data_IF_918164079717
#
_entry.id   IF_918164079717
#
_cell.length_a   1.000
_cell.length_b   1.000
_cell.length_c   1.000
_cell.angle_alpha   90.00
_cell.angle_beta   90.00
_cell.angle_gamma   90.00
#
_symmetry.space_group_name_H-M   'P 1'
#
loop_
_entity.id
_entity.type
_entity.pdbx_description
1 polymer ?
#
# COMPACT_ATOMS: atom_id res chain seq x y z
N UNK A 1 -2.08 -1.78 -19.40
CA UNK A 1 -2.08 -2.55 -17.80
C UNK A 1 -1.32 -1.83 -16.56
N UNK A 2 -2.35 -2.06 -15.60
CA UNK A 2 -2.07 -1.04 -14.63
C UNK A 2 -0.38 -1.89 -14.08
N UNK A 3 1.16 -0.79 -13.59
CA UNK A 3 1.60 -1.41 -13.16
C UNK A 3 1.72 -2.20 -11.60
N UNK A 4 2.21 -3.51 -10.86
CA UNK A 4 1.69 -3.71 -10.02
C UNK A 4 1.83 -2.89 -8.54
N UNK A 5 2.51 -1.99 -8.72
CA UNK A 5 2.91 -0.88 -7.57
C UNK A 5 2.76 0.35 -7.91
N UNK A 6 1.51 0.92 -8.85
CA UNK A 6 1.54 2.32 -8.93
C UNK A 6 0.22 2.42 -8.33
N UNK A 7 0.77 3.93 -7.48
CA UNK A 7 -0.14 4.43 -6.49
C UNK A 7 -0.74 6.25 -6.72
N UNK A 8 -0.37 5.62 -7.69
CA UNK A 8 -0.96 7.48 -8.53
C UNK A 8 -1.53 7.00 -10.10
N UNK A 9 -1.35 5.73 -10.34
CA UNK A 9 -2.52 5.42 -11.65
C UNK A 9 -1.64 5.72 -12.72
N UNK A 10 -0.58 5.93 -12.84
CA UNK A 10 0.57 6.70 -14.05
C UNK A 10 1.14 5.94 -15.14
N UNK A 11 0.95 4.39 -14.71
CA UNK A 11 0.96 3.20 -15.44
C UNK A 11 2.07 2.86 -15.05
N UNK A 12 3.06 3.50 -14.07
CA UNK A 12 4.60 3.15 -13.73
C UNK A 12 4.40 2.74 -12.11
N UNK A 13 5.03 1.22 -12.27
CA UNK A 13 4.85 0.92 -10.35
C UNK A 13 5.93 2.40 -9.99
N UNK A 14 5.61 2.80 -9.22
CA UNK A 14 5.88 3.69 -7.81
C UNK A 14 7.31 2.96 -6.75
N UNK A 15 7.95 3.77 -5.73
CA UNK A 15 8.55 3.12 -4.99
C UNK A 15 8.01 3.92 -3.47
N UNK A 16 8.00 2.90 -2.71
CA UNK A 16 7.63 2.77 -1.78
C UNK A 16 9.05 3.03 -0.30
N UNK A 17 9.41 3.75 0.59
CA UNK A 17 10.43 4.05 1.06
C UNK A 17 10.17 4.11 2.64
N UNK A 18 10.42 3.27 3.82
CA UNK A 18 10.29 3.75 5.04
C UNK A 18 11.72 4.05 5.94
N UNK A 19 11.75 5.38 6.51
CA UNK A 19 12.94 5.65 7.27
C UNK A 19 13.19 4.89 8.57
N UNK A 20 14.14 5.62 8.96
CA UNK A 20 13.97 4.59 10.51
C UNK A 20 13.33 5.23 11.48
N UNK A 21 12.75 6.79 11.26
CA UNK A 21 11.98 7.24 12.54
C UNK A 21 10.17 6.67 12.29
N UNK A 22 10.11 5.88 11.19
CA UNK A 22 8.88 5.64 10.42
C UNK A 22 8.26 6.17 9.45
N UNK A 23 8.99 7.44 9.01
CA UNK A 23 8.19 8.43 8.00
C UNK A 23 8.60 7.69 6.48
N UNK A 24 6.89 7.48 5.89
CA UNK A 24 6.64 6.62 4.98
C UNK A 24 6.53 7.55 3.94
N UNK A 25 7.58 7.05 2.90
CA UNK A 25 7.03 8.05 1.73
C UNK A 25 6.82 7.17 0.21
N UNK A 26 6.12 7.75 -0.93
CA UNK A 26 5.76 7.13 -1.80
C UNK A 26 6.68 8.06 -3.07
N UNK A 27 7.49 7.48 -4.01
CA UNK A 27 8.27 7.91 -5.01
C UNK A 27 7.87 7.82 -6.12
N UNK A 28 7.19 8.82 -6.75
CA UNK A 28 6.48 8.63 -8.02
C UNK A 28 7.70 8.21 -8.94
N UNK A 29 7.06 7.26 -9.66
CA UNK A 29 7.87 6.85 -11.00
C UNK A 29 7.63 7.83 -12.20
N UNK A 30 8.47 7.58 -13.15
CA UNK A 30 8.41 7.92 -14.83
C UNK A 30 9.37 7.59 -15.56
N UNK A 31 9.52 8.18 -16.61
CA UNK A 31 10.66 7.94 -17.31
C UNK A 31 11.90 9.10 -18.02
N UNK A 32 12.88 9.04 -17.92
CA UNK A 32 13.54 9.54 -19.04
C UNK A 32 13.37 10.42 -20.06
N UNK A 33 13.65 11.08 -20.86
CA UNK A 33 14.20 11.12 -22.26
C UNK A 33 14.22 10.25 -23.05
N UNK A 34 15.28 9.16 -22.41
CA UNK A 34 15.76 8.14 -23.44
C UNK A 34 15.05 6.91 -22.90
N UNK A 35 13.99 7.35 -21.93
CA UNK A 35 13.01 5.86 -21.47
C UNK A 35 13.49 5.32 -20.67
N UNK A 36 14.64 5.62 -19.80
CA UNK A 36 15.45 5.16 -18.30
C UNK A 36 14.19 5.48 -17.08
N UNK A 37 13.56 4.55 -16.31
CA UNK A 37 13.54 4.54 -14.92
C UNK A 37 13.55 5.92 -14.18
N UNK A 38 12.56 7.09 -14.04
CA UNK A 38 13.43 7.96 -13.02
C UNK A 38 11.99 8.62 -12.15
N UNK A 39 12.64 8.77 -11.13
CA UNK A 39 12.00 9.33 -9.84
C UNK A 39 11.20 10.36 -10.48
N UNK A 40 10.07 10.93 -10.39
CA UNK A 40 9.53 12.08 -10.91
C UNK A 40 9.01 13.27 -9.44
N UNK A 41 9.05 12.68 -8.33
CA UNK A 41 8.55 13.53 -6.91
C UNK A 41 8.90 12.24 -5.74
N UNK A 42 8.68 12.66 -4.55
CA UNK A 42 8.69 12.22 -3.57
C UNK A 42 7.64 12.94 -2.37
N UNK A 43 6.65 12.35 -2.13
CA UNK A 43 5.32 12.19 -1.27
C UNK A 43 5.42 11.38 0.44
N UNK A 44 6.03 12.52 1.00
CA UNK A 44 5.69 12.14 2.89
C UNK A 44 4.40 11.73 2.75
N UNK A 45 3.80 10.45 2.91
CA UNK A 45 2.28 9.61 3.01
C UNK A 45 2.18 9.71 4.93
N UNK A 46 3.01 9.05 5.66
CA UNK A 46 2.02 8.83 6.82
C UNK A 46 3.58 8.72 8.02
N UNK A 47 3.54 8.13 8.84
CA UNK A 47 4.39 7.53 10.02
C UNK A 47 3.77 6.11 10.32
N UNK A 48 4.49 4.68 10.10
CA UNK A 48 4.37 3.56 10.63
C UNK A 48 5.52 3.69 11.48
N UNK A 49 5.80 3.57 12.48
CA UNK A 49 7.06 3.16 13.13
C UNK A 49 6.96 1.70 12.97
N UNK A 50 8.24 1.12 14.56
CA UNK A 50 8.47 -0.21 14.08
C UNK A 50 7.41 -1.23 14.45
N UNK A 51 6.44 -1.00 14.99
CA UNK A 51 5.18 -1.80 15.81
C UNK A 51 4.93 -2.13 14.25
N UNK A 52 4.51 -1.42 13.19
CA UNK A 52 3.88 -1.47 12.27
C UNK A 52 4.23 -2.06 10.80
N UNK A 53 4.03 -3.50 9.86
CA UNK A 53 4.38 -3.66 8.79
C UNK A 53 3.28 -3.33 7.79
N UNK A 54 3.86 -3.56 6.53
CA UNK A 54 3.39 -3.46 5.60
C UNK A 54 3.05 -4.83 4.86
N UNK A 55 1.66 -5.17 4.78
CA UNK A 55 1.38 -6.89 4.77
C UNK A 55 0.85 -6.98 3.04
N UNK A 56 0.30 -6.08 2.81
CA UNK A 56 -0.46 -5.94 1.47
C UNK A 56 -0.81 -4.93 0.89
N UNK A 57 -0.59 -4.40 -0.66
CA UNK A 57 -1.28 -3.34 -1.02
C UNK A 57 -2.16 -3.90 -1.91
N UNK A 58 -3.18 -3.11 -2.58
CA UNK A 58 -4.41 -3.44 -3.36
C UNK A 58 -5.14 -2.61 -3.51
N UNK A 59 -6.11 -2.22 -4.55
CA UNK A 59 -6.81 -1.31 -4.78
C UNK A 59 -8.29 -1.90 -3.85
N UNK A 60 -8.45 -1.58 -2.51
CA UNK A 60 -9.38 -1.48 -1.08
C UNK A 60 -10.33 -0.63 -1.53
N UNK A 61 -10.43 0.54 -1.96
CA UNK A 61 -11.65 1.64 -1.87
C UNK A 61 -11.96 1.42 -3.17
N UNK A 62 -11.32 1.03 -4.65
CA UNK A 62 -11.92 1.33 -5.58
C UNK A 62 -11.74 2.59 -6.40
N UNK A 63 -10.40 3.18 -5.83
CA UNK A 63 -10.39 4.22 -6.43
C UNK A 63 -9.24 4.24 -7.79
N UNK A 64 -9.05 3.49 -7.73
CA UNK A 64 -8.47 2.90 -9.16
C UNK A 64 -6.68 3.57 -8.67
N UNK A 65 -6.48 3.82 -7.99
CA UNK A 65 -4.76 3.44 -6.62
C UNK A 65 -4.81 2.67 -6.38
N UNK A 66 -3.37 2.15 -5.98
CA UNK A 66 -3.17 0.90 -5.02
C UNK A 66 -3.33 2.04 -3.27
N UNK A 67 -4.12 0.76 -2.36
CA UNK A 67 -3.79 1.27 -0.82
C UNK A 67 -3.00 0.74 -0.03
N UNK A 68 -2.60 0.85 1.26
CA UNK A 68 -1.27 0.30 1.85
C UNK A 68 -2.33 -0.42 3.44
N UNK A 69 -2.20 -1.59 3.29
CA UNK A 69 -3.04 -2.53 4.47
C UNK A 69 -1.81 -3.17 5.41
N UNK A 70 -1.41 -2.14 6.68
CA UNK A 70 -0.67 -2.10 7.84
C UNK A 70 -1.27 -3.23 8.59
N UNK A 71 -0.26 -3.89 9.86
CA UNK A 71 -0.48 -4.49 10.88
C UNK A 71 0.68 -4.33 11.85
N UNK A 72 -0.34 -4.03 13.15
CA UNK A 72 0.56 -3.49 14.07
C UNK A 72 1.32 -5.29 14.99
N UNK A 73 2.25 -5.10 15.48
CA UNK A 73 2.64 -5.69 16.89
C UNK A 73 1.54 -6.52 17.63
N UNK A 74 0.29 -5.79 18.08
CA UNK A 74 -0.63 -6.40 18.67
C UNK A 74 -1.79 -6.79 18.20
N UNK A 75 -1.81 -6.92 16.75
CA UNK A 75 -2.55 -7.81 15.66
C UNK A 75 -3.31 -6.59 15.33
N UNK A 76 -3.54 -5.23 15.34
CA UNK A 76 -4.23 -4.57 14.81
C UNK A 76 -4.03 -4.29 13.23
N UNK A 77 -5.24 -4.38 12.46
CA UNK A 77 -4.74 -3.68 11.06
C UNK A 77 -5.68 -2.88 10.89
N UNK A 78 -4.77 -1.85 9.78
CA UNK A 78 -5.16 -0.48 9.90
C UNK A 78 -5.14 -0.45 8.17
N UNK A 79 -5.85 0.37 7.40
CA UNK A 79 -5.65 0.35 6.01
C UNK A 79 -5.26 2.09 5.63
N UNK A 80 -4.64 2.22 4.84
CA UNK A 80 -4.26 3.58 4.49
C UNK A 80 -5.04 3.67 3.70
N UNK A 81 -5.61 4.45 3.26
CA UNK A 81 -6.80 5.08 2.08
C UNK A 81 -6.01 5.66 1.08
N UNK A 82 -5.24 5.55 -0.31
CA UNK A 82 -4.20 6.55 -0.59
C UNK A 82 -4.94 6.96 -2.49
N UNK A 83 -5.26 8.14 -2.38
CA UNK A 83 -5.62 9.12 -4.09
C UNK A 83 -4.20 9.48 -4.07
N UNK A 84 -3.77 9.16 -5.67
CA UNK A 84 -2.38 10.02 -6.21
C UNK A 84 -1.36 10.12 -5.03
N UNK A 85 -1.03 9.32 -4.76
CA UNK A 85 0.62 9.25 -3.56
C UNK A 85 -0.05 10.07 -2.56
N UNK A 86 -0.86 10.43 -1.71
CA UNK A 86 -1.81 10.81 -0.94
C UNK A 86 -2.88 9.87 0.45
N UNK A 87 -2.29 9.57 1.76
CA UNK A 87 -3.48 9.40 2.14
C UNK A 87 -4.88 10.24 2.08
N UNK A 88 -5.81 9.71 1.85
CA UNK A 88 -7.01 10.06 2.26
C UNK A 88 -7.84 9.65 2.91
N UNK A 89 -7.69 8.70 3.52
CA UNK A 89 -8.90 7.86 4.62
C UNK A 89 -8.20 6.75 4.98
N UNK A 90 -9.17 5.97 5.97
CA UNK A 90 -8.62 4.50 6.01
C UNK A 90 -8.82 4.75 7.63
N UNK A 91 -8.32 4.06 8.55
CA UNK A 91 -8.42 3.33 10.02
C UNK A 91 -8.40 2.12 10.36
N UNK A 92 -8.50 1.78 11.78
CA UNK A 92 -8.65 0.42 12.24
C UNK A 92 -9.84 -0.33 11.22
N UNK A 93 -9.27 -1.62 10.56
CA UNK A 93 -10.16 -2.25 9.58
C UNK A 93 -10.42 -3.74 11.00
N UNK A 94 -9.62 -3.92 11.65
CA UNK A 94 -9.90 -4.69 12.83
C UNK A 94 -8.78 -5.19 13.37
N UNK A 95 -8.67 -6.75 14.09
CA UNK A 95 -7.58 -7.44 15.11
C UNK A 95 -7.57 -9.11 14.25
N UNK A 96 -6.45 -9.17 13.41
CA UNK A 96 -6.29 -10.42 13.25
C UNK A 96 -5.34 -10.97 14.29
N UNK A 97 -4.65 -10.69 15.03
CA UNK A 97 -3.90 -11.66 15.73
C UNK A 97 -2.77 -11.34 15.41
N UNK A 98 -1.59 -11.37 16.23
CA UNK A 98 0.11 -11.47 15.86
C UNK A 98 0.34 -12.72 14.98
N UNK A 99 -0.41 -13.77 14.99
CA UNK A 99 0.15 -15.41 14.40
C UNK A 99 -0.08 -15.68 13.24
N UNK A 100 -1.21 -13.97 12.47
CA UNK A 100 -1.86 -14.08 11.27
C UNK A 100 -0.69 -13.37 10.35
N UNK A 101 -0.67 -13.86 9.11
CA UNK A 101 -0.23 -13.00 7.92
C UNK A 101 -1.07 -13.02 6.90
N UNK A 102 -0.66 -12.17 6.26
CA UNK A 102 -0.92 -11.89 4.66
C UNK A 102 -0.84 -13.47 3.85
N UNK A 103 -1.67 -14.55 3.69
CA UNK A 103 -1.19 -15.22 2.56
C UNK A 103 -1.55 -15.31 0.69
N UNK A 104 -2.58 -13.90 0.22
CA UNK A 104 -2.62 -13.55 -0.36
C UNK A 104 -3.72 -12.34 -0.75
N UNK A 105 -3.67 -11.50 -1.99
CA UNK A 105 -4.48 -10.48 -2.40
C UNK A 105 -5.34 -10.51 -3.55
N UNK A 106 -6.59 -9.93 -3.80
CA UNK A 106 -6.75 -9.65 -5.16
C UNK A 106 -8.50 -10.00 -5.10
N UNK A 107 -9.23 -9.59 -6.14
CA UNK A 107 -10.73 -9.81 -6.03
C UNK A 107 -10.81 -11.32 -5.91
N UNK A 108 -11.25 -11.50 -5.31
CA UNK A 108 -11.73 -12.82 -4.60
C UNK A 108 -13.22 -13.17 -4.45
N UNK A 109 -14.10 -12.02 -4.63
CA UNK A 109 -15.48 -12.63 -4.71
C UNK A 109 -16.32 -11.77 -5.52
N UNK A 110 -15.81 -11.10 -7.03
CA UNK A 110 -15.89 -10.03 -7.89
C UNK A 110 -16.79 -9.01 -7.53
N UNK A 111 -16.67 -8.37 -6.98
CA UNK A 111 -16.97 -7.23 -6.30
C UNK A 111 -16.18 -6.11 -6.62
N UNK A 112 -15.05 -5.87 -7.51
CA UNK A 112 -13.96 -5.45 -8.23
C UNK A 112 -13.38 -4.98 -6.90
N UNK A 113 -13.12 -4.66 -5.22
CA UNK A 113 -12.55 -4.64 -3.95
C UNK A 113 -11.45 -5.67 -4.16
N UNK A 114 -9.88 -5.53 -3.91
CA UNK A 114 -9.03 -6.14 -3.27
C UNK A 114 -9.34 -6.55 -2.16
N UNK A 115 -9.35 -8.42 -2.37
CA UNK A 115 -9.72 -8.92 -0.87
C UNK A 115 -8.41 -9.25 -0.17
N UNK A 116 -8.29 -9.91 1.08
CA UNK A 116 -7.60 -10.33 1.64
C UNK A 116 -7.73 -11.80 2.21
N UNK A 117 -6.37 -12.30 1.91
CA UNK A 117 -6.38 -13.87 2.26
C UNK A 117 -5.35 -14.23 3.89
N UNK A 118 -5.91 -14.64 5.14
CA UNK A 118 -4.90 -14.22 5.97
C UNK A 118 -5.05 -15.80 6.34
N UNK A 119 -3.89 -16.52 6.70
CA UNK A 119 -3.69 -17.41 7.56
C UNK A 119 -2.47 -17.62 8.41
N UNK A 120 -2.86 -18.38 9.11
CA UNK A 120 -1.88 -18.83 10.36
C UNK A 120 0.00 -19.41 10.45
N UNK A 121 0.39 -19.16 10.50
CA UNK A 121 1.75 -19.26 10.27
C UNK A 121 2.29 -20.55 11.38
#
# INVERSE_FOLDING_TARGET
MAAKYDFNGAGWSDILARQADGTVVVFSMTSTASGLPAVASGTVVGVADASWTLRAVGDFDHSGTLDMLWQNTDGAVVLWAMHNNQVVGGGLVGYVGSDWSVAGTGDFNGDGYADVLWARC
#
